data_IF_652390581226
#
_entry.id   IF_652390581226
#
_cell.length_a   1.000
_cell.length_b   1.000
_cell.length_c   1.000
_cell.angle_alpha   90.00
_cell.angle_beta   90.00
_cell.angle_gamma   90.00
#
_symmetry.space_group_name_H-M   'P 1'
#
loop_
_entity.id
_entity.type
_entity.pdbx_description
1 polymer ?
#
# COMPACT_ATOMS: atom_id res chain seq x y z
N UNK A 1 -1.49 -2.18 -21.83
CA UNK A 1 -2.36 -1.60 -20.71
C UNK A 1 -2.97 -2.30 -19.43
N UNK A 2 -3.14 -2.17 -18.20
CA UNK A 2 -3.78 -2.33 -16.94
C UNK A 2 -5.29 -2.00 -17.19
N UNK A 3 -5.86 -2.48 -17.43
CA UNK A 3 -7.57 -2.34 -17.30
C UNK A 3 -7.84 -1.72 -16.30
N UNK A 4 -9.17 -0.66 -15.93
CA UNK A 4 -9.29 -0.07 -14.34
C UNK A 4 -9.74 -1.61 -13.92
N UNK A 5 -10.43 -2.47 -13.92
CA UNK A 5 -10.99 -3.96 -13.33
C UNK A 5 -8.94 -4.38 -12.60
N UNK A 6 -8.25 -4.91 -13.62
CA UNK A 6 -6.88 -5.19 -13.04
C UNK A 6 -6.65 -4.63 -11.91
N UNK A 7 -6.41 -2.97 -12.14
CA UNK A 7 -6.14 -1.88 -11.16
C UNK A 7 -6.81 -2.09 -9.95
N UNK A 8 -8.07 -2.16 -10.26
CA UNK A 8 -8.72 -2.58 -8.72
C UNK A 8 -8.41 -4.18 -8.17
N UNK A 9 -8.21 -4.60 -8.68
CA UNK A 9 -7.92 -6.16 -8.36
C UNK A 9 -6.88 -5.83 -7.83
N UNK A 10 -5.67 -5.56 -8.03
CA UNK A 10 -4.17 -5.09 -7.54
C UNK A 10 -4.25 -4.24 -6.41
N UNK A 11 -5.12 -3.11 -6.30
CA UNK A 11 -5.65 -2.45 -5.07
C UNK A 11 -6.33 -4.14 -4.32
N UNK A 12 -7.02 -4.60 -4.27
CA UNK A 12 -7.63 -5.48 -3.59
C UNK A 12 -6.80 -6.60 -3.02
N UNK A 13 -6.10 -6.92 -4.08
CA UNK A 13 -4.56 -7.66 -3.36
C UNK A 13 -3.90 -7.03 -2.06
N UNK A 14 -3.32 -5.75 -2.66
CA UNK A 14 -2.62 -4.98 -1.80
C UNK A 14 -2.90 -4.71 -0.32
N UNK A 15 -4.23 -4.27 -0.07
CA UNK A 15 -5.06 -4.22 0.60
C UNK A 15 -4.87 -5.84 2.23
N UNK A 16 -5.30 -6.42 1.24
CA UNK A 16 -5.55 -7.91 1.62
C UNK A 16 -3.83 -8.10 2.28
N UNK A 17 -3.32 -7.74 1.47
CA UNK A 17 -1.51 -8.29 1.81
C UNK A 17 -1.15 -7.12 3.12
N UNK A 18 -1.68 -6.19 3.12
CA UNK A 18 -1.26 -5.38 4.01
C UNK A 18 -2.15 -5.26 5.34
N UNK A 19 -3.37 -5.68 5.87
CA UNK A 19 -3.67 -5.70 6.83
C UNK A 19 -3.15 -7.25 7.09
N UNK A 20 -2.71 -8.42 6.22
CA UNK A 20 -2.35 -9.40 6.67
C UNK A 20 -1.22 -9.05 7.70
N UNK A 21 0.01 -8.31 6.69
CA UNK A 21 1.29 -7.92 7.39
C UNK A 21 1.09 -7.36 9.00
N UNK A 22 0.23 -6.72 8.74
CA UNK A 22 0.01 -5.82 10.60
C UNK A 22 -0.46 -6.43 11.53
N UNK A 23 -1.45 -7.70 11.00
CA UNK A 23 -2.17 -8.84 11.72
C UNK A 23 -0.31 -9.79 12.67
N UNK A 24 -0.02 -9.80 11.88
CA UNK A 24 1.40 -10.90 11.74
C UNK A 24 2.84 -10.66 11.61
N UNK A 25 2.98 -9.28 11.83
CA UNK A 25 4.65 -8.77 11.61
C UNK A 25 4.97 -9.13 13.22
N UNK A 26 4.05 -8.64 14.28
CA UNK A 26 4.46 -8.82 15.60
C UNK A 26 4.49 -10.13 16.10
N UNK A 27 5.92 -10.53 16.35
CA UNK A 27 5.71 -11.78 17.14
C UNK A 27 4.77 -12.01 18.35
N UNK A 28 4.36 -11.25 18.95
CA UNK A 28 3.69 -11.03 20.61
C UNK A 28 2.60 -11.06 20.04
N UNK A 29 2.11 -10.42 18.75
CA UNK A 29 0.84 -10.83 18.34
C UNK A 29 0.50 -12.40 17.86
N UNK A 30 1.54 -12.91 16.98
CA UNK A 30 1.29 -14.21 16.57
C UNK A 30 1.52 -15.16 17.97
N UNK A 31 1.85 -14.71 19.07
CA UNK A 31 2.24 -15.56 20.37
C UNK A 31 0.94 -15.59 20.74
N UNK A 32 -0.40 -14.94 20.53
CA UNK A 32 -1.57 -14.40 20.98
C UNK A 32 -2.54 -15.68 20.49
N UNK A 33 -2.10 -16.09 18.90
CA UNK A 33 -2.68 -17.00 18.35
C UNK A 33 -2.88 -18.39 18.76
N UNK A 34 -3.90 -18.96 18.63
CA UNK A 34 -4.02 -20.30 18.31
C UNK A 34 -3.36 -21.11 17.30
N UNK A 35 -2.03 -21.46 16.83
CA UNK A 35 -1.30 -21.72 15.50
C UNK A 35 -1.66 -23.64 15.26
N UNK A 36 -1.75 -24.09 14.34
CA UNK A 36 -1.74 -25.43 14.34
C UNK A 36 -0.94 -25.74 12.98
N UNK A 37 -0.37 -24.60 12.26
CA UNK A 37 0.75 -25.61 11.18
C UNK A 37 1.76 -24.91 11.45
N UNK A 38 2.83 -25.28 11.58
CA UNK A 38 4.31 -25.20 12.03
C UNK A 38 5.19 -25.38 10.71
N UNK A 39 6.31 -24.47 10.02
CA UNK A 39 7.26 -24.84 9.53
C UNK A 39 8.71 -24.70 9.66
N UNK A 40 9.84 -24.96 9.30
CA UNK A 40 10.87 -25.76 9.58
C UNK A 40 11.54 -24.84 10.76
N UNK A 41 11.90 -25.29 11.90
CA UNK A 41 12.30 -24.57 12.89
C UNK A 41 11.18 -24.47 14.33
N UNK A 42 9.84 -24.71 14.06
CA UNK A 42 8.90 -24.24 15.01
C UNK A 42 7.83 -23.65 14.94
N UNK A 43 8.44 -22.48 13.75
CA UNK A 43 7.76 -21.25 13.42
C UNK A 43 6.71 -21.51 12.58
N UNK A 44 5.20 -20.63 13.05
CA UNK A 44 4.05 -20.07 12.97
C UNK A 44 4.27 -20.08 11.29
N UNK A 45 2.90 -20.94 10.66
CA UNK A 45 3.22 -19.93 9.10
C UNK A 45 2.88 -19.32 8.62
N UNK A 46 2.06 -18.24 9.75
CA UNK A 46 1.50 -16.94 9.28
C UNK A 46 2.94 -15.87 9.86
N UNK A 47 4.22 -16.43 10.53
CA UNK A 47 5.06 -15.63 10.67
C UNK A 47 6.09 -16.18 9.44
N UNK A 48 5.99 -17.32 8.44
CA UNK A 48 6.60 -17.02 7.28
C UNK A 48 6.08 -16.57 6.34
N UNK A 49 4.57 -16.20 6.11
CA UNK A 49 3.89 -15.73 5.16
C UNK A 49 4.17 -14.31 5.27
N UNK A 50 4.12 -13.74 6.55
CA UNK A 50 4.47 -12.28 6.39
C UNK A 50 5.39 -11.60 5.77
N UNK A 51 6.62 -12.24 5.80
CA UNK A 51 7.73 -11.71 5.06
C UNK A 51 7.86 -11.80 3.51
N UNK A 52 6.27 -12.58 2.70
CA UNK A 52 6.46 -11.80 1.84
C UNK A 52 5.38 -10.66 1.40
N UNK A 53 4.97 -10.02 2.66
CA UNK A 53 3.46 -9.06 2.83
C UNK A 53 4.39 -7.54 2.64
N UNK A 54 5.39 -7.91 2.42
CA UNK A 54 6.53 -6.25 2.37
C UNK A 54 6.28 -5.16 1.41
N UNK A 55 5.60 -6.37 0.22
CA UNK A 55 5.39 -5.37 -1.15
C UNK A 55 4.17 -4.54 -0.64
N UNK A 56 3.37 -4.44 0.17
CA UNK A 56 2.12 -4.02 -0.41
C UNK A 56 2.06 -2.43 -0.38
N UNK A 57 2.98 -1.56 0.08
CA UNK A 57 3.37 -0.66 -0.37
C UNK A 57 3.64 -0.18 -1.29
N UNK A 58 4.87 -1.35 -2.03
CA UNK A 58 5.33 -0.72 -2.90
C UNK A 58 4.32 -0.96 -4.06
N UNK A 59 2.88 -1.75 -3.74
CA UNK A 59 2.20 -2.45 -4.77
C UNK A 59 1.02 -0.88 -4.94
N UNK A 60 0.79 0.17 -4.15
CA UNK A 60 0.18 0.78 -4.04
C UNK A 60 1.09 2.19 -4.77
N UNK A 61 2.25 2.20 -4.71
CA UNK A 61 2.93 2.95 -5.32
C UNK A 61 3.26 3.17 -7.01
N UNK A 62 3.29 1.68 -7.19
CA UNK A 62 3.58 1.26 -8.47
C UNK A 62 1.98 1.54 -9.00
N UNK A 63 1.06 1.40 -8.37
CA UNK A 63 -0.08 1.48 -9.09
C UNK A 63 -0.69 3.42 -9.43
N UNK A 64 0.01 4.06 -8.09
CA UNK A 64 0.46 5.52 -8.58
C UNK A 64 0.58 5.86 -9.86
N UNK A 65 1.93 5.31 -9.58
CA UNK A 65 3.32 6.08 -10.81
C UNK A 65 2.21 5.37 -12.18
N UNK A 66 2.03 4.01 -12.38
CA UNK A 66 1.38 3.89 -13.33
C UNK A 66 0.30 4.70 -13.82
N UNK A 67 -0.71 4.64 -13.09
CA UNK A 67 -2.26 5.61 -13.42
C UNK A 67 -1.71 6.95 -13.35
N UNK A 68 -1.07 7.98 -12.88
CA UNK A 68 -0.33 9.03 -13.24
C UNK A 68 0.43 9.01 -14.17
N UNK A 69 1.36 8.32 -15.08
CA UNK A 69 2.09 8.50 -15.75
C UNK A 69 0.85 8.01 -17.08
N UNK A 70 -0.01 7.61 -17.29
CA UNK A 70 -1.23 7.42 -18.07
C UNK A 70 -1.67 8.72 -18.42
N UNK A 71 -2.40 9.45 -17.05
CA UNK A 71 -2.57 10.83 -16.94
C UNK A 71 -1.70 11.62 -18.00
N UNK A 72 -0.71 11.79 -17.26
CA UNK A 72 0.48 12.53 -17.87
C UNK A 72 1.22 12.00 -18.72
N UNK A 73 0.83 11.30 -19.68
CA UNK A 73 0.79 10.68 -21.61
C UNK A 73 -0.41 11.71 -22.10
N UNK A 74 -1.94 11.47 -21.65
CA UNK A 74 -3.02 12.47 -22.24
C UNK A 74 -2.58 14.09 -21.73
N UNK A 75 -2.33 14.53 -20.72
CA UNK A 75 -2.34 15.95 -20.51
C UNK A 75 -1.01 16.06 -19.49
N UNK A 76 -0.13 16.26 -20.09
CA UNK A 76 1.13 16.39 -19.15
C UNK A 76 0.61 17.57 -17.67
N UNK A 77 -0.34 18.37 -17.87
CA UNK A 77 -0.91 19.42 -17.00
C UNK A 77 -1.95 18.57 -16.16
N UNK A 78 -0.84 17.80 -15.47
CA UNK A 78 -1.92 16.97 -14.06
C UNK A 78 -2.40 17.66 -13.46
N UNK A 79 -3.32 17.66 -12.58
CA UNK A 79 -4.07 18.51 -11.41
C UNK A 79 -3.84 17.84 -10.03
N UNK A 80 -2.24 17.96 -9.72
CA UNK A 80 -2.22 17.72 -8.30
C UNK A 80 -2.98 17.71 -7.28
N UNK A 81 -2.79 18.97 -7.36
CA UNK A 81 -3.79 19.43 -5.53
C UNK A 81 -5.18 18.99 -5.85
N UNK A 82 -6.15 18.50 -6.51
CA UNK A 82 -7.32 18.04 -6.35
C UNK A 82 -7.51 16.57 -5.87
N UNK A 83 -6.14 16.10 -6.62
CA UNK A 83 -5.61 14.78 -5.91
C UNK A 83 -5.44 14.39 -4.41
N UNK A 84 -4.48 15.47 -4.07
CA UNK A 84 -4.02 16.09 -3.04
C UNK A 84 -5.57 16.49 -1.83
N UNK A 85 -6.36 17.08 -2.12
CA UNK A 85 -7.54 17.95 -1.43
C UNK A 85 -8.62 16.48 -1.05
N UNK A 86 -8.95 15.67 -2.39
CA UNK A 86 -9.81 14.39 -2.48
C UNK A 86 -9.34 12.98 -1.36
N UNK A 87 -8.10 13.04 -0.97
CA UNK A 87 -6.68 12.12 0.26
C UNK A 87 -7.34 12.31 1.35
N UNK A 88 -7.07 14.01 1.63
CA UNK A 88 -7.00 15.04 2.97
C UNK A 88 -8.54 14.77 3.05
N UNK A 89 -9.32 15.37 2.64
CA UNK A 89 -10.86 15.22 3.27
C UNK A 89 -11.51 13.61 3.57
N UNK A 90 -10.78 12.67 3.25
CA UNK A 90 -10.97 11.07 3.28
C UNK A 90 -10.19 10.82 4.30
N UNK A 91 -8.89 11.54 4.82
CA UNK A 91 -8.43 11.17 5.70
C UNK A 91 -8.76 11.80 6.96
N UNK A 92 -9.26 13.39 7.07
CA UNK A 92 -9.56 14.35 7.92
C UNK A 92 -10.98 13.97 8.60
N UNK A 93 -11.74 12.97 7.36
CA UNK A 93 -13.05 12.20 8.11
C UNK A 93 -12.58 11.26 9.02
N UNK A 94 -11.98 9.99 8.84
CA UNK A 94 -11.67 9.00 9.56
C UNK A 94 -10.54 9.67 11.06
N UNK A 95 -9.53 10.89 10.66
CA UNK A 95 -9.13 11.41 11.98
C UNK A 95 -10.19 11.86 12.81
N UNK A 96 -10.55 12.51 12.16
CA UNK A 96 -12.06 13.11 13.40
C UNK A 96 -13.04 12.20 13.82
N UNK A 97 -13.14 10.75 13.25
CA UNK A 97 -14.29 9.78 13.91
C UNK A 97 -13.24 8.97 14.91
N UNK A 98 -11.72 8.38 14.21
CA UNK A 98 -10.99 7.72 14.97
C UNK A 98 -10.30 7.84 16.27
N UNK A 99 -9.72 9.20 16.23
CA UNK A 99 -9.10 10.42 17.09
C UNK A 99 -10.42 11.03 18.05
N UNK A 100 -11.41 11.22 17.62
CA UNK A 100 -12.87 11.19 18.68
C UNK A 100 -13.17 10.41 19.55
N UNK A 101 -13.13 9.09 18.64
CA UNK A 101 -13.34 8.06 19.65
C UNK A 101 -12.02 7.46 20.58
N UNK A 102 -11.21 7.62 19.70
CA UNK A 102 -9.68 7.56 20.91
C UNK A 102 -9.24 7.93 22.00
N UNK A 103 -10.03 9.54 22.24
CA UNK A 103 -10.10 10.21 23.17
C UNK A 103 -11.07 10.03 24.25
N UNK A 104 -11.97 9.17 23.79
CA UNK A 104 -13.22 8.57 24.86
C UNK A 104 -12.76 7.30 25.20
N UNK A 105 -11.98 6.56 24.47
CA UNK A 105 -11.54 5.30 25.25
C UNK A 105 -10.16 5.56 25.61
N UNK A 106 -9.25 6.40 24.81
CA UNK A 106 -8.29 6.48 25.64
C UNK A 106 -7.47 7.67 25.81
N UNK A 107 -7.93 8.87 26.78
CA UNK A 107 -7.79 9.92 27.18
C UNK A 107 -6.31 10.33 27.45
N UNK A 108 -6.06 9.26 27.89
CA UNK A 108 -4.17 9.84 28.31
C UNK A 108 -3.65 9.42 26.84
N UNK A 109 -3.63 8.66 25.75
CA UNK A 109 -3.55 8.72 24.30
C UNK A 109 -3.52 10.02 23.62
N UNK A 110 -4.95 10.23 23.32
CA UNK A 110 -5.78 11.16 22.22
C UNK A 110 -6.67 12.20 23.17
N UNK A 111 -6.34 13.59 22.62
CA UNK A 111 -5.62 13.86 21.64
C UNK A 111 -4.40 14.00 21.99
N UNK A 112 -4.21 14.06 22.90
CA UNK A 112 -2.54 14.64 23.60
C UNK A 112 -2.59 16.22 23.55
N UNK A 113 -1.09 16.46 23.33
CA UNK A 113 -0.49 17.78 22.86
C UNK A 113 -1.16 18.78 21.61
N UNK A 114 -1.02 20.00 21.41
CA UNK A 114 -1.52 20.77 19.96
C UNK A 114 -0.31 20.14 18.81
N UNK A 115 1.06 20.06 19.44
CA UNK A 115 2.22 19.73 18.66
C UNK A 115 1.87 17.83 18.17
N UNK A 116 1.27 17.41 19.28
CA UNK A 116 0.73 15.44 18.35
C UNK A 116 0.07 15.93 17.48
N UNK A 117 -1.29 16.90 17.97
CA UNK A 117 -2.22 16.73 17.25
C UNK A 117 -2.14 17.46 15.45
N UNK A 118 -1.25 18.81 15.45
CA UNK A 118 -1.01 19.23 14.34
C UNK A 118 -0.01 18.45 13.56
N UNK A 119 0.79 17.70 14.28
CA UNK A 119 2.29 16.81 13.30
C UNK A 119 1.10 15.58 12.75
N UNK A 120 -0.02 14.75 13.49
CA UNK A 120 -1.21 14.05 13.11
C UNK A 120 -2.09 14.12 11.94
N UNK A 121 -2.51 15.38 11.92
CA UNK A 121 -3.69 16.23 11.01
C UNK A 121 -3.00 16.53 9.51
N UNK A 122 -1.93 16.95 9.74
CA UNK A 122 -0.86 17.09 8.33
C UNK A 122 -0.22 15.94 8.05
N UNK A 123 -0.12 14.86 8.25
CA UNK A 123 0.24 13.72 8.62
C UNK A 123 2.03 13.51 8.21
N UNK A 124 2.34 14.73 8.98
CA UNK A 124 4.11 14.76 8.81
C UNK A 124 4.65 13.99 9.67
N UNK A 125 4.00 13.92 10.93
CA UNK A 125 4.70 13.00 12.17
C UNK A 125 3.79 12.46 12.58
N UNK A 126 3.10 10.60 12.18
CA UNK A 126 1.79 10.12 12.24
C UNK A 126 1.68 9.20 14.12
N UNK A 127 2.25 9.96 15.40
CA UNK A 127 2.03 9.27 16.16
C UNK A 127 0.39 8.89 17.13
N UNK A 128 -0.36 8.77 16.16
CA UNK A 128 -1.53 8.52 16.58
C UNK A 128 -2.13 7.16 15.79
N UNK A 129 -1.93 6.93 14.24
CA UNK A 129 -1.75 5.76 13.99
C UNK A 129 -0.36 5.83 13.03
N UNK A 130 0.41 4.87 13.50
CA UNK A 130 1.85 4.83 12.65
C UNK A 130 2.06 4.52 11.65
N UNK A 131 0.79 3.72 10.89
CA UNK A 131 0.84 3.32 9.51
C UNK A 131 0.19 4.53 8.36
N UNK A 132 -0.04 5.60 9.03
CA UNK A 132 -0.49 6.96 8.28
C UNK A 132 0.75 7.60 7.46
N UNK A 133 2.25 6.93 8.07
CA UNK A 133 3.39 7.08 7.92
C UNK A 133 3.45 7.30 6.07
N UNK A 134 2.92 6.86 5.41
CA UNK A 134 2.45 7.13 3.84
C UNK A 134 1.99 8.43 3.16
N UNK A 135 1.28 8.90 3.74
CA UNK A 135 0.68 9.91 3.28
C UNK A 135 1.17 11.20 2.98
N UNK A 136 2.41 11.47 4.29
CA UNK A 136 3.04 12.70 3.33
C UNK A 136 3.72 12.36 2.37
N UNK A 137 4.86 11.33 2.03
CA UNK A 137 5.86 10.88 0.96
C UNK A 137 4.72 10.85 -0.04
N UNK A 138 3.73 10.36 0.08
CA UNK A 138 2.82 10.37 -1.00
C UNK A 138 2.44 11.90 -1.94
N UNK A 139 1.86 12.34 -0.64
CA UNK A 139 1.74 14.24 -1.24
C UNK A 139 3.29 14.80 -1.78
N UNK A 140 4.56 14.25 -1.81
CA UNK A 140 5.86 14.84 -2.37
C UNK A 140 5.43 14.36 -3.43
N UNK A 141 5.39 12.54 -3.68
CA UNK A 141 5.17 11.77 -4.78
C UNK A 141 3.96 12.37 -6.03
N UNK A 142 3.20 12.86 -5.53
CA UNK A 142 2.21 13.39 -6.20
C UNK A 142 2.60 15.07 -6.97
N UNK A 143 2.67 15.56 -6.34
CA UNK A 143 3.53 16.80 -6.58
C UNK A 143 4.51 17.08 -7.34
N UNK A 144 5.74 15.70 -7.13
CA UNK A 144 7.06 15.93 -7.78
C UNK A 144 6.50 14.94 -9.24
N UNK A 145 5.27 14.17 -9.43
CA UNK A 145 5.23 13.56 -10.54
C UNK A 145 5.26 13.73 -11.95
N UNK A 146 4.89 15.48 -12.15
CA UNK A 146 5.58 15.86 -13.58
C UNK A 146 7.09 16.00 -13.81
N UNK A 147 7.87 16.04 -12.43
CA UNK A 147 9.40 15.94 -12.92
C UNK A 147 9.66 14.45 -12.68
N UNK A 148 9.28 13.88 -11.97
CA UNK A 148 9.64 12.49 -12.38
C UNK A 148 9.38 12.20 -13.80
N UNK A 149 8.26 12.18 -13.98
CA UNK A 149 7.97 11.74 -15.87
C UNK A 149 8.48 11.98 -16.59
N UNK A 150 9.30 13.70 -16.33
CA UNK A 150 10.01 14.64 -17.68
C UNK A 150 11.29 13.26 -17.78
N UNK A 151 12.53 13.14 -16.53
CA UNK A 151 13.08 12.24 -16.47
C UNK A 151 12.43 10.97 -16.61
N UNK A 152 11.82 10.33 -16.75
CA UNK A 152 11.58 9.31 -17.47
C UNK A 152 11.56 9.08 -18.75
N UNK A 153 10.73 9.88 -19.24
CA UNK A 153 10.96 10.09 -21.05
C UNK A 153 12.25 10.32 -21.56
N UNK A 154 13.24 10.92 -21.17
CA UNK A 154 13.86 11.52 -21.05
C UNK A 154 15.12 10.10 -21.55
N UNK A 155 15.22 8.99 -20.86
CA UNK A 155 16.18 8.35 -20.58
C UNK A 155 15.39 7.24 -21.10
N UNK A 156 16.27 6.14 -21.54
CA UNK A 156 15.86 4.80 -22.44
C UNK A 156 16.08 3.61 -21.25
N UNK A 157 15.73 2.42 -21.60
CA UNK A 157 15.22 1.38 -20.77
C UNK A 157 16.02 1.16 -19.62
N UNK A 158 17.56 0.62 -20.34
CA UNK A 158 18.80 0.02 -19.61
C UNK A 158 19.31 1.70 -18.48
N UNK A 159 18.92 2.68 -19.00
CA UNK A 159 19.95 4.03 -17.70
C UNK A 159 18.28 4.20 -16.50
N UNK A 160 17.07 3.72 -17.26
CA UNK A 160 15.98 4.23 -15.87
C UNK A 160 16.06 2.58 -15.38
N UNK A 161 16.40 1.81 -15.78
CA UNK A 161 16.67 0.20 -14.63
C UNK A 161 17.96 0.69 -13.77
N UNK A 162 18.63 1.55 -13.90
CA UNK A 162 20.31 1.64 -13.39
C UNK A 162 19.99 3.15 -12.21
N UNK A 163 19.10 4.04 -12.99
CA UNK A 163 18.44 5.12 -11.87
C UNK A 163 17.93 4.50 -11.10
N UNK A 164 16.89 3.99 -11.15
CA UNK A 164 15.83 3.35 -10.19
C UNK A 164 16.27 2.07 -9.74
N UNK A 165 17.27 1.42 -10.12
CA UNK A 165 18.28 0.54 -8.59
C UNK A 165 19.07 1.31 -8.00
N UNK A 166 19.52 2.39 -8.41
CA UNK A 166 20.60 3.29 -7.77
C UNK A 166 19.40 4.00 -6.63
N UNK A 167 18.51 4.60 -6.59
CA UNK A 167 17.61 5.25 -5.87
C UNK A 167 17.36 4.63 -5.14
N UNK A 168 16.82 2.86 -5.00
CA UNK A 168 16.39 2.13 -4.19
C UNK A 168 17.75 1.94 -3.21
N UNK A 169 18.82 0.89 -3.60
CA UNK A 169 19.90 0.50 -2.91
C UNK A 169 20.45 1.97 -2.61
N UNK A 170 20.73 3.03 -2.55
CA UNK A 170 20.95 4.27 -1.70
C UNK A 170 20.14 4.16 -0.78
N UNK A 171 18.85 5.23 -1.12
CA UNK A 171 17.67 5.21 0.06
C UNK A 171 17.87 3.74 0.73
N UNK A 172 17.88 2.46 0.44
CA UNK A 172 17.83 1.52 1.41
C UNK A 172 18.75 1.51 2.03
N UNK A 173 19.86 1.70 1.62
CA UNK A 173 21.32 1.70 2.47
C UNK A 173 21.52 2.85 3.73
N UNK A 174 20.98 3.86 3.56
CA UNK A 174 21.06 5.16 4.37
C UNK A 174 19.53 4.90 5.03
N UNK A 175 18.84 4.25 4.78
CA UNK A 175 17.45 4.08 6.06
C UNK A 175 18.45 2.77 6.83
N UNK A 176 18.65 1.81 6.19
CA UNK A 176 19.35 0.38 7.11
C UNK A 176 20.89 0.91 8.03
N UNK A 177 21.42 1.72 8.02
CA UNK A 177 22.53 2.39 8.14
C UNK A 177 22.05 3.19 9.59
N UNK A 178 22.09 3.57 9.07
CA UNK A 178 21.07 5.25 10.01
C UNK A 178 19.71 5.33 10.59
N UNK A 179 19.27 3.99 10.75
CA UNK A 179 17.85 3.41 11.14
C UNK A 179 17.71 4.04 12.94
N UNK A 180 18.28 4.06 14.10
CA UNK A 180 18.47 4.59 15.07
C UNK A 180 18.28 6.15 14.85
N UNK A 181 19.43 6.69 13.83
CA UNK A 181 19.48 8.40 14.48
C UNK A 181 17.91 8.99 13.45
N UNK A 182 17.86 8.30 12.49
CA UNK A 182 16.91 8.67 11.24
C UNK A 182 14.96 8.39 11.56
N UNK A 183 14.66 7.54 12.70
CA UNK A 183 13.60 7.31 13.25
C UNK A 183 13.37 8.49 14.83
N UNK A 184 14.12 8.96 14.97
CA UNK A 184 14.62 10.22 15.80
C UNK A 184 14.44 11.60 15.22
N UNK A 185 14.73 11.88 13.84
CA UNK A 185 15.06 12.92 13.75
C UNK A 185 14.21 12.90 12.39
N UNK A 186 12.85 13.15 12.87
CA UNK A 186 11.88 13.35 11.47
C UNK A 186 12.20 13.96 10.16
N UNK A 187 12.62 15.29 10.64
CA UNK A 187 12.97 16.16 9.63
C UNK A 187 14.40 15.94 9.05
N UNK A 188 15.46 15.00 9.02
CA UNK A 188 16.34 13.82 8.06
C UNK A 188 15.72 12.84 7.57
N UNK A 189 14.82 12.20 8.33
CA UNK A 189 14.14 10.59 7.94
C UNK A 189 13.32 11.03 6.74
N UNK A 190 11.99 12.17 6.95
CA UNK A 190 11.04 12.31 6.05
C UNK A 190 11.63 12.46 4.35
N UNK A 191 12.59 13.18 3.79
CA UNK A 191 13.53 13.42 2.72
C UNK A 191 13.54 12.09 2.36
N UNK A 192 14.20 11.06 3.15
CA UNK A 192 14.68 9.74 2.81
C UNK A 192 13.94 8.55 2.57
N UNK A 193 12.71 8.61 3.18
CA UNK A 193 11.68 7.99 3.43
C UNK A 193 10.49 8.24 1.65
N UNK A 194 10.39 9.37 1.70
CA UNK A 194 10.28 10.65 0.11
C UNK A 194 11.04 9.26 -1.09
N UNK A 195 12.07 9.67 -0.86
CA UNK A 195 13.60 9.06 -1.97
C UNK A 195 13.32 7.34 -2.39
N UNK A 196 13.33 6.58 -1.06
CA UNK A 196 12.79 5.38 -0.89
C UNK A 196 11.25 4.90 -1.20
N UNK A 197 10.47 5.60 -2.08
CA UNK A 197 9.37 5.52 -2.57
C UNK A 197 9.19 5.53 -3.59
N UNK A 198 10.26 6.43 -4.62
CA UNK A 198 10.54 6.75 -6.01
C UNK A 198 10.20 5.50 -6.59
N UNK A 199 11.30 4.16 -6.18
CA UNK A 199 11.88 3.14 -7.09
C UNK A 199 10.43 2.54 -7.62
N UNK A 200 9.27 2.15 -6.55
CA UNK A 200 8.28 1.20 -6.80
C UNK A 200 7.00 2.24 -7.68
N UNK A 201 7.12 3.97 -6.88
CA UNK A 201 6.42 4.38 -8.04
C UNK A 201 7.09 4.64 -9.85
N UNK A 202 8.54 4.86 -9.71
CA UNK A 202 8.79 4.82 -11.17
C UNK A 202 8.40 3.59 -12.05
N UNK A 203 9.15 2.52 -11.40
CA UNK A 203 8.48 0.98 -12.00
C UNK A 203 7.28 1.30 -12.48
N UNK A 204 6.34 1.74 -11.63
CA UNK A 204 4.86 1.89 -12.45
C UNK A 204 4.73 2.19 -13.89
N UNK A 205 5.49 3.79 -13.84
CA UNK A 205 5.70 4.50 -14.71
C UNK A 205 6.35 3.83 -16.11
N UNK A 206 7.38 3.20 -15.73
CA UNK A 206 7.96 2.21 -16.92
C UNK A 206 7.31 1.14 -17.32
N UNK A 207 6.31 0.53 -16.71
CA UNK A 207 5.20 -0.42 -17.01
C UNK A 207 4.25 0.16 -18.22
N UNK A 208 3.96 1.38 -18.33
CA UNK A 208 3.18 1.84 -18.95
C UNK A 208 4.05 1.96 -20.72
N UNK A 209 5.40 2.96 -19.62
CA UNK A 209 6.31 3.33 -21.07
C UNK A 209 6.55 2.54 -22.21
N UNK A 210 6.86 1.41 -21.18
CA UNK A 210 7.09 0.48 -22.56
C UNK A 210 6.14 -0.78 -22.72
N UNK A 211 5.49 -0.62 -22.45
CA UNK A 211 3.78 -1.62 -22.75
C UNK A 211 4.05 -2.78 -21.93
N UNK A 212 4.81 -3.11 -21.00
CA UNK A 212 4.91 -3.93 -20.32
C UNK A 212 4.02 -5.04 -19.63
N UNK A 213 3.13 -4.74 -19.64
CA UNK A 213 1.86 -5.38 -19.31
C UNK A 213 1.49 -5.95 -20.74
N UNK A 214 1.28 -5.88 -21.55
CA UNK A 214 0.72 -6.26 -22.72
C UNK A 214 1.68 -7.47 -23.48
N UNK A 215 2.85 -6.76 -23.00
CA UNK A 215 4.47 -7.73 -23.47
C UNK A 215 4.01 -8.89 -22.56
N UNK A 216 3.23 -9.17 -21.69
CA UNK A 216 3.88 -10.17 -20.33
C UNK A 216 2.80 -11.14 -21.10
N UNK A 217 1.38 -10.65 -21.53
CA UNK A 217 0.41 -11.38 -22.03
C UNK A 217 0.59 -11.92 -23.08
N UNK A 218 1.63 -11.32 -24.17
CA UNK A 218 2.16 -11.94 -25.20
C UNK A 218 2.43 -13.12 -25.35
N UNK A 219 3.51 -13.01 -24.27
CA UNK A 219 5.06 -13.73 -24.41
C UNK A 219 4.49 -14.98 -23.27
N UNK A 220 3.90 -14.80 -22.32
CA UNK A 220 3.38 -15.39 -21.35
C UNK A 220 1.80 -15.84 -21.14
N UNK A 221 1.13 -16.53 -22.43
CA UNK A 221 0.02 -17.00 -22.60
C UNK A 221 -0.68 -17.55 -21.82
N UNK A 222 -1.36 -17.42 -20.75
CA UNK A 222 -2.22 -18.43 -20.16
C UNK A 222 -3.42 -18.92 -21.06
N UNK A 223 -3.77 -20.26 -22.00
CA UNK A 223 -4.83 -20.72 -22.43
C UNK A 223 -5.45 -21.47 -22.01
N UNK A 224 -4.52 -22.48 -21.11
CA UNK A 224 -5.03 -23.51 -20.96
C UNK A 224 -5.32 -24.18 -19.16
N UNK A 225 -6.00 -24.39 -18.46
CA UNK A 225 -5.89 -24.67 -17.42
C UNK A 225 -4.76 -25.43 -16.72
N UNK A 226 -4.09 -26.31 -17.51
CA UNK A 226 -2.34 -26.64 -17.01
C UNK A 226 -1.75 -25.99 -16.95
N UNK A 227 -1.42 -24.74 -17.82
CA UNK A 227 -0.67 -22.80 -17.81
C UNK A 227 -1.59 -22.52 -16.47
N UNK A 228 -2.33 -22.24 -16.21
CA UNK A 228 -2.98 -21.58 -14.89
C UNK A 228 -2.13 -22.25 -13.35
N UNK A 229 -2.24 -23.77 -13.55
CA UNK A 229 -2.17 -24.40 -12.41
C UNK A 229 -0.09 -24.25 -12.61
N UNK A 230 0.31 -24.20 -13.57
CA UNK A 230 1.81 -24.01 -13.83
C UNK A 230 2.00 -22.56 -13.20
N UNK A 231 1.20 -21.39 -13.21
CA UNK A 231 1.31 -20.21 -13.11
C UNK A 231 1.37 -20.31 -11.20
N UNK A 232 -0.07 -20.91 -10.98
CA UNK A 232 0.20 -20.99 -9.27
C UNK A 232 1.12 -21.41 -8.88
N UNK A 233 1.72 -22.64 -8.85
CA UNK A 233 3.07 -23.39 -8.83
C UNK A 233 3.99 -22.67 -8.27
N UNK A 234 4.50 -21.90 -9.72
CA UNK A 234 5.34 -20.34 -9.87
C UNK A 234 5.63 -19.52 -8.68
N UNK A 235 4.01 -19.34 -8.57
CA UNK A 235 3.75 -18.14 -7.23
C UNK A 235 4.36 -19.04 -5.97
N UNK A 236 3.78 -20.02 -5.70
CA UNK A 236 3.72 -21.07 -3.99
C UNK A 236 5.37 -20.96 -4.57
N UNK A 237 6.43 -21.63 -5.71
CA UNK A 237 7.68 -20.91 -5.15
C UNK A 237 8.29 -20.35 -4.87
N UNK A 238 7.41 -18.94 -5.65
CA UNK A 238 8.30 -17.29 -5.12
C UNK A 238 7.92 -17.24 -3.78
N UNK A 239 6.96 -17.30 -3.26
CA UNK A 239 6.54 -17.27 -1.66
C UNK A 239 7.67 -18.20 -0.91
N UNK A 240 7.75 -19.28 -1.16
CA UNK A 240 8.56 -20.44 -0.76
C UNK A 240 10.25 -19.73 -0.53
N UNK A 241 10.70 -19.23 -1.91
CA UNK A 241 12.13 -18.65 -2.11
C UNK A 241 12.09 -17.21 -1.09
N UNK A 242 10.94 -16.38 -0.92
CA UNK A 242 10.79 -15.61 0.06
C UNK A 242 11.28 -15.80 1.38
N UNK A 243 10.38 -16.73 1.45
CA UNK A 243 10.38 -17.28 2.98
C UNK A 243 11.36 -17.63 3.32
N UNK A 244 12.22 -18.29 2.57
CA UNK A 244 14.03 -18.57 3.38
C UNK A 244 14.73 -17.71 2.90
N UNK A 245 14.71 -16.25 2.23
CA UNK A 245 14.91 -14.96 2.19
C UNK A 245 14.78 -13.76 3.21
N UNK A 246 15.68 -13.46 4.30
CA UNK A 246 15.34 -12.79 5.41
C UNK A 246 15.07 -10.94 4.87
N UNK A 247 16.13 -10.86 3.72
CA UNK A 247 16.84 -9.70 3.44
C UNK A 247 15.34 -8.82 2.96
N UNK A 248 14.85 -7.57 3.23
CA UNK A 248 13.57 -6.58 3.11
C UNK A 248 13.80 -5.91 1.50
N UNK A 249 15.59 -5.87 1.23
CA UNK A 249 15.74 -5.34 0.17
C UNK A 249 15.52 -5.91 -1.58
N UNK A 250 14.55 -7.12 -1.35
CA UNK A 250 14.25 -7.84 -2.60
C UNK A 250 13.15 -8.35 -2.39
N UNK A 251 12.15 -7.02 -1.63
CA UNK A 251 10.82 -6.88 -1.76
C UNK A 251 10.31 -6.48 -3.12
N UNK A 252 11.72 -5.65 -3.68
CA UNK A 252 11.85 -4.87 -5.17
C UNK A 252 11.37 -5.71 -6.06
N UNK A 253 12.11 -6.67 -5.94
CA UNK A 253 12.13 -7.84 -7.25
C UNK A 253 10.64 -8.65 -6.79
N UNK A 254 10.56 -8.71 -5.90
CA UNK A 254 9.23 -9.65 -5.61
C UNK A 254 7.80 -8.59 -6.01
N UNK A 255 7.90 -7.28 -6.04
CA UNK A 255 6.75 -6.60 -6.06
C UNK A 255 6.57 -6.84 -7.83
N UNK A 256 8.02 -6.59 -8.59
CA UNK A 256 7.62 -6.58 -10.07
C UNK A 256 7.14 -8.22 -10.65
N UNK A 257 7.63 -9.06 -9.61
CA UNK A 257 7.47 -10.55 -9.82
C UNK A 257 5.64 -11.09 -9.88
N UNK A 258 5.58 -10.13 -9.12
CA UNK A 258 3.80 -10.33 -7.74
C UNK A 258 3.10 -9.45 -8.87
N UNK A 259 3.32 -8.48 -9.55
CA UNK A 259 2.73 -8.16 -10.61
C UNK A 259 2.54 -8.83 -11.71
N UNK A 260 3.76 -8.90 -12.53
CA UNK A 260 3.65 -10.11 -13.66
C UNK A 260 2.83 -10.46 -13.84
N UNK A 261 3.34 -11.35 -12.53
CA UNK A 261 2.56 -12.82 -12.43
C UNK A 261 1.11 -12.97 -12.05
N UNK A 262 0.84 -11.49 -11.13
CA UNK A 262 -0.57 -10.95 -11.58
C UNK A 262 -1.51 -10.56 -12.53
N UNK A 263 -0.69 -10.22 -13.36
CA UNK A 263 -1.40 -10.04 -14.84
C UNK A 263 -1.56 -10.76 -15.65
N UNK A 264 -0.74 -11.71 -15.86
CA UNK A 264 -0.95 -12.35 -16.70
C UNK A 264 -1.90 -14.17 -16.06
N UNK A 265 -1.95 -14.74 -14.52
CA UNK A 265 -2.82 -15.41 -14.14
C UNK A 265 -4.62 -15.18 -14.32
N UNK A 266 -5.05 -16.12 -14.75
CA UNK A 266 -6.59 -16.39 -15.07
C UNK A 266 -7.25 -16.19 -13.71
N UNK A 267 -7.80 -15.41 -13.17
CA UNK A 267 -8.79 -15.43 -12.01
C UNK A 267 -10.22 -15.96 -12.25
N UNK A 268 -10.72 -16.34 -11.10
CA UNK A 268 -12.15 -17.22 -11.27
C UNK A 268 -13.41 -15.67 -10.98
N UNK A 269 -13.99 -15.79 -11.79
CA UNK A 269 -15.11 -14.41 -11.68
C UNK A 269 -15.18 -13.72 -10.15
N UNK A 270 -15.82 -15.21 -8.91
CA UNK A 270 -15.80 -14.82 -7.88
C UNK A 270 -14.17 -14.09 -7.21
N UNK A 271 -13.19 -14.34 -7.46
CA UNK A 271 -11.84 -13.80 -7.15
C UNK A 271 -11.91 -12.68 -7.57
N UNK A 272 -11.99 -11.98 -8.78
CA UNK A 272 -11.87 -10.57 -9.22
C UNK A 272 -13.27 -9.87 -8.61
N UNK A 273 -14.19 -10.39 -8.79
CA UNK A 273 -15.42 -9.20 -7.71
C UNK A 273 -15.06 -9.20 -6.20
N UNK A 274 -14.62 -9.70 -5.70
CA UNK A 274 -14.31 -9.96 -4.72
C UNK A 274 -12.88 -8.79 -4.37
N UNK A 275 -12.00 -9.47 -5.40
CA UNK A 275 -10.51 -8.41 -5.59
C UNK A 275 -11.19 -6.68 -5.70
N UNK A 276 -12.01 -6.58 -6.51
CA UNK A 276 -12.63 -5.08 -7.25
C UNK A 276 -13.14 -4.48 -6.11
N UNK A 277 -14.00 -5.34 -5.16
CA UNK A 277 -14.87 -4.62 -4.03
C UNK A 277 -13.84 -4.04 -3.00
N UNK A 278 -12.56 -4.94 -2.62
CA UNK A 278 -11.82 -4.74 -1.91
C UNK A 278 -10.98 -3.75 -2.29
N UNK A 279 -10.70 -3.48 -3.75
CA UNK A 279 -9.63 -2.42 -4.24
C UNK A 279 -10.74 -0.99 -3.99
N UNK A 280 -11.83 -1.16 -4.22
CA UNK A 280 -12.67 -0.27 -4.39
C UNK A 280 -12.71 1.13 -2.98
N UNK A 281 -12.18 -0.54 -2.03
CA UNK A 281 -12.17 0.43 -0.36
C UNK A 281 -10.90 0.71 -0.27
N UNK A 282 -9.74 0.07 -0.86
CA UNK A 282 -8.26 0.01 -0.40
C UNK A 282 -8.16 1.15 0.72
N UNK A 283 -8.33 2.49 0.30
CA UNK A 283 -7.52 3.66 0.41
C UNK A 283 -8.49 3.69 1.92
N UNK A 284 -9.92 3.93 2.36
CA UNK A 284 -10.21 3.24 3.53
C UNK A 284 -9.96 2.65 4.65
N UNK A 285 -9.98 1.35 3.78
CA UNK A 285 -9.28 0.12 4.24
C UNK A 285 -8.02 0.61 5.39
N UNK A 286 -6.93 1.02 4.49
CA UNK A 286 -5.90 1.30 4.49
C UNK A 286 -5.76 2.27 5.95
N UNK A 287 -6.66 3.40 5.65
CA UNK A 287 -6.38 4.56 6.96
C UNK A 287 -7.12 3.82 8.05
N UNK A 288 -8.15 2.95 8.48
CA UNK A 288 -9.05 2.26 9.58
C UNK A 288 -8.26 1.45 9.93
N UNK A 289 -7.56 0.06 9.18
CA UNK A 289 -7.23 -1.47 9.58
C UNK A 289 -6.65 -1.38 10.87
N UNK A 290 -5.98 -0.38 11.35
CA UNK A 290 -4.59 -0.33 12.16
C UNK A 290 -5.25 -0.02 13.45
N UNK A 291 -6.46 0.72 13.67
CA UNK A 291 -7.28 1.40 14.81
C UNK A 291 -7.78 -0.56 15.23
N UNK A 292 -8.20 -1.21 14.28
CA UNK A 292 -8.59 -2.45 14.33
C UNK A 292 -7.36 -3.62 15.51
N UNK A 293 -6.49 -3.71 14.61
CA UNK A 293 -5.09 -4.77 14.71
C UNK A 293 -4.47 -3.98 15.89
N UNK A 294 -3.98 -2.30 16.18
CA UNK A 294 -3.20 -2.27 16.90
C UNK A 294 -3.69 -1.08 18.44
N UNK A 295 -4.73 -0.34 17.95
CA UNK A 295 -4.66 0.74 18.47
C UNK A 295 -5.97 0.61 19.74
N UNK A 296 -7.08 0.82 19.29
CA UNK A 296 -8.21 0.82 19.95
C UNK A 296 -9.58 -0.52 19.86
N UNK A 297 -8.82 -1.37 19.28
CA UNK A 297 -9.57 -3.07 18.97
C UNK A 297 -8.71 -4.05 18.93
N UNK A 298 -7.41 -3.58 19.48
CA UNK A 298 -6.66 -5.00 19.68
C UNK A 298 -7.22 -6.10 20.28
N UNK A 299 -7.15 -5.94 21.42
CA UNK A 299 -7.93 -7.02 22.67
C UNK A 299 -8.91 -7.86 21.84
N UNK A 300 -9.95 -7.36 21.21
CA UNK A 300 -11.27 -7.79 20.66
C UNK A 300 -10.96 -8.40 19.43
N UNK A 301 -10.10 -8.07 18.45
CA UNK A 301 -9.37 -8.90 17.35
C UNK A 301 -8.99 -10.10 17.81
N UNK A 302 -7.64 -10.03 18.72
CA UNK A 302 -7.18 -11.10 18.50
C UNK A 302 -7.62 -11.95 20.07
N UNK A 303 -8.94 -11.82 20.39
CA UNK A 303 -9.90 -12.47 21.48
C UNK A 303 -10.41 -13.71 20.63
N UNK A 304 -10.58 -13.40 19.00
CA UNK A 304 -11.11 -14.73 18.27
C UNK A 304 -9.80 -16.02 17.96
N UNK A 305 -8.53 -15.74 18.45
CA UNK A 305 -7.75 -16.82 18.66
C UNK A 305 -6.89 -17.65 17.12
N UNK A 306 -7.83 -17.52 16.65
CA UNK A 306 -7.49 -18.15 15.14
C UNK A 306 -7.21 -17.23 14.05
N UNK A 307 -5.88 -17.76 13.66
CA UNK A 307 -5.05 -16.65 12.56
C UNK A 307 -6.08 -16.47 11.17
N UNK A 308 -6.87 -17.17 10.94
CA UNK A 308 -7.63 -16.80 9.70
C UNK A 308 -9.30 -16.29 10.05
N UNK A 309 -9.46 -16.70 11.69
CA UNK A 309 -10.79 -15.69 11.68
C UNK A 309 -10.55 -14.29 12.23
N UNK A 310 -9.14 -14.04 12.75
CA UNK A 310 -8.54 -12.89 12.78
C UNK A 310 -8.54 -12.21 11.82
N UNK A 311 -8.00 -12.42 10.69
CA UNK A 311 -7.83 -12.09 9.73
C UNK A 311 -9.28 -11.71 8.57
N UNK A 312 -10.40 -12.50 8.72
CA UNK A 312 -11.52 -12.46 8.13
C UNK A 312 -12.17 -11.19 8.97
N UNK A 313 -12.12 -11.55 10.20
CA UNK A 313 -13.36 -9.97 10.74
C UNK A 313 -12.57 -9.26 10.88
N UNK A 314 -10.87 -8.70 10.74
CA UNK A 314 -9.78 -7.49 10.63
C UNK A 314 -10.44 -6.94 9.21
N UNK A 315 -10.22 -7.98 7.85
CA UNK A 315 -10.81 -7.45 6.44
C UNK A 315 -12.06 -7.00 6.42
N UNK A 316 -13.19 -7.59 7.01
CA UNK A 316 -14.65 -7.52 6.72
C UNK A 316 -14.81 -5.96 8.17
N UNK A 317 -14.37 -5.91 9.01
CA UNK A 317 -14.75 -4.60 9.45
C UNK A 317 -13.68 -3.91 9.41
N UNK A 318 -12.36 -3.86 8.35
CA UNK A 318 -11.85 -2.64 7.51
C UNK A 318 -12.60 -2.28 6.26
N UNK A 319 -13.58 -3.16 5.94
CA UNK A 319 -14.10 -2.64 4.63
C UNK A 319 -15.64 -2.55 4.95
N UNK A 320 -16.11 -2.47 5.77
CA UNK A 320 -17.87 -2.10 6.23
C UNK A 320 -17.16 -0.78 6.87
N UNK A 321 -16.41 -0.23 7.32
CA UNK A 321 -16.38 0.89 8.11
C UNK A 321 -15.84 1.37 7.28
N UNK A 322 -14.64 1.36 6.08
CA UNK A 322 -14.09 1.81 4.76
C UNK A 322 -15.34 2.23 4.03
N UNK A 323 -16.25 1.29 3.85
CA UNK A 323 -17.55 1.46 3.22
C UNK A 323 -18.56 2.78 3.58
N UNK A 324 -18.72 2.98 4.52
CA UNK A 324 -19.55 3.93 5.23
C UNK A 324 -18.43 4.95 5.44
N UNK A 325 -17.59 5.02 5.64
CA UNK A 325 -16.23 6.11 5.48
C UNK A 325 -16.71 6.93 3.80
N UNK A 326 -16.42 6.41 3.34
CA UNK A 326 -17.12 6.48 1.77
C UNK A 326 -17.88 7.25 1.64
N UNK A 327 -19.15 6.86 2.22
CA UNK A 327 -20.20 7.33 1.70
C UNK A 327 -20.38 8.45 2.75
N UNK A 328 -20.08 8.80 3.38
CA UNK A 328 -19.90 10.19 3.77
C UNK A 328 -19.27 10.81 3.30
N UNK A 329 -17.92 10.88 2.56
CA UNK A 329 -16.47 11.64 2.35
C UNK A 329 -17.08 11.82 0.51
N UNK A 330 -18.12 11.55 -0.21
CA UNK A 330 -18.48 11.34 -1.48
C UNK A 330 -19.25 12.72 -1.51
N UNK A 331 -20.40 13.12 -0.78
CA UNK A 331 -21.00 14.40 -0.91
C UNK A 331 -19.93 15.66 0.07
N UNK A 332 -18.90 15.65 0.78
CA UNK A 332 -17.85 16.03 1.10
C UNK A 332 -17.22 16.28 -0.03
N UNK A 333 -16.72 15.79 -0.98
CA UNK A 333 -15.87 15.62 -1.94
C UNK A 333 -16.58 16.13 -2.87
N UNK A 334 -17.66 15.77 -2.98
CA UNK A 334 -18.52 16.50 -4.67
C UNK A 334 -18.73 18.31 -4.09
N UNK A 335 -19.19 18.88 -2.74
CA UNK A 335 -19.42 20.06 -2.14
C UNK A 335 -17.76 21.11 -2.46
N UNK A 336 -16.73 20.49 -1.83
CA UNK A 336 -15.79 21.29 -1.38
C UNK A 336 -15.16 21.38 -2.83
N UNK A 337 -14.69 19.84 -3.81
CA UNK A 337 -14.23 20.00 -5.08
C UNK A 337 -14.60 20.81 -6.10
N UNK A 338 -16.66 20.68 -5.90
CA UNK A 338 -17.12 21.65 -6.77
C UNK A 338 -17.11 22.99 -6.90
N UNK A 339 -17.29 23.43 -5.05
CA UNK A 339 -16.68 25.14 -4.96
C UNK A 339 -15.22 25.52 -5.74
N UNK A 340 -13.87 24.75 -4.92
CA UNK A 340 -12.62 25.62 -5.11
C UNK A 340 -12.49 25.39 -6.57
N UNK A 341 -13.15 24.32 -7.43
CA UNK A 341 -12.45 24.26 -9.03
C UNK A 341 -13.63 25.31 -9.98
N UNK A 342 -14.34 25.49 -9.42
CA UNK A 342 -15.13 26.67 -9.76
C UNK A 342 -14.87 28.03 -9.52
N UNK A 343 -13.84 28.43 -8.80
CA UNK A 343 -13.46 29.44 -8.21
C UNK A 343 -12.24 29.82 -9.41
N UNK A 344 -11.99 28.66 -9.68
CA UNK A 344 -10.41 28.58 -10.05
C UNK A 344 -10.69 28.67 -11.70
N UNK A 345 -11.86 28.31 -12.34
CA UNK A 345 -12.09 28.96 -13.69
C UNK A 345 -12.50 30.82 -14.45
#
# INVERSE_FOLDING_TARGET
MLTKSESLQLKGAAILIMVFLHLFLNPSNVALCHNFIFLGGGKPIVSQLVKFTGICVGLYLFLSGYGLYITYQRNPNIQPCKRIVKLYLNFWIVFAIFISLGAWLYPNRYPGSWTAFLNNVTGWHTTYNGEWWFLFPYVLLVLSAKWIFRVINRLDFVKLVLLVGAIFVVSYLTIWLNRSYLYTHQLAYMPILYVSTLSSFAIGAIFVKYDIADQLRERIPIRSIGSNILAILVFILLLALRAMCPIDAVNIIYLVLFVSWFIVIRKARWVIWCLEKLGGQSTNMWLVHTFFCYYLFHDWIYGFKYPIVIYAVTVLVSYFTGYLIGKINLPVQKYVIGKLWKTIK
#
